data_IF_649616096720
#
_entry.id   IF_649616096720
#
_cell.length_a   1.000
_cell.length_b   1.000
_cell.length_c   1.000
_cell.angle_alpha   90.00
_cell.angle_beta   90.00
_cell.angle_gamma   90.00
#
_symmetry.space_group_name_H-M   'P 1'
#
loop_
_entity.id
_entity.type
_entity.pdbx_description
1 polymer ?
#
# COMPACT_ATOMS: atom_id res chain seq x y z
N UNK A 1 -15.86 8.27 -13.43
CA UNK A 1 -14.70 9.09 -13.22
C UNK A 1 -13.60 8.28 -14.12
N UNK A 2 -12.88 8.85 -14.80
CA UNK A 2 -11.81 8.57 -15.95
C UNK A 2 -10.60 8.39 -15.37
N UNK A 3 -10.30 7.01 -15.58
CA UNK A 3 -8.48 6.35 -15.13
C UNK A 3 -7.51 7.01 -15.35
N UNK A 4 -7.61 8.00 -16.01
CA UNK A 4 -6.87 9.30 -16.52
C UNK A 4 -6.05 9.36 -15.20
N UNK A 5 -6.85 9.90 -14.16
CA UNK A 5 -6.56 10.70 -12.90
C UNK A 5 -5.36 9.95 -12.27
N UNK A 6 -5.19 8.31 -12.10
CA UNK A 6 -4.50 7.62 -11.43
C UNK A 6 -3.23 7.37 -12.47
N UNK A 7 -3.39 7.24 -13.36
CA UNK A 7 -2.33 7.10 -14.44
C UNK A 7 -0.93 8.60 -14.46
N UNK A 8 -1.78 9.77 -14.56
CA UNK A 8 -1.09 11.18 -13.96
C UNK A 8 -0.53 10.84 -12.92
N UNK A 9 -0.82 10.54 -11.99
CA UNK A 9 0.00 10.28 -10.32
C UNK A 9 1.29 9.67 -10.57
N UNK A 10 0.59 8.47 -11.55
CA UNK A 10 2.21 7.34 -11.51
C UNK A 10 2.96 7.69 -12.10
N UNK A 11 2.94 8.32 -13.55
CA UNK A 11 3.91 9.04 -14.04
C UNK A 11 4.43 10.22 -13.70
N UNK A 12 3.74 10.49 -12.84
CA UNK A 12 4.43 12.42 -12.01
C UNK A 12 5.24 11.69 -10.68
N UNK A 13 6.66 11.50 -10.54
CA UNK A 13 7.37 11.28 -9.42
C UNK A 13 7.16 12.15 -8.07
N UNK A 14 6.83 13.32 -8.46
CA UNK A 14 6.37 14.20 -7.27
C UNK A 14 5.01 13.61 -6.87
N UNK A 15 4.07 13.64 -7.64
CA UNK A 15 2.36 13.55 -6.96
C UNK A 15 2.88 12.06 -6.52
N UNK A 16 2.96 11.11 -7.05
CA UNK A 16 3.38 9.32 -6.49
C UNK A 16 3.91 9.65 -5.45
N UNK A 17 5.16 10.49 -4.87
CA UNK A 17 5.87 10.57 -3.89
C UNK A 17 4.87 10.99 -2.49
N UNK A 18 4.14 12.22 -3.11
CA UNK A 18 3.13 13.07 -2.32
C UNK A 18 2.18 11.88 -1.86
N UNK A 19 1.50 10.76 -2.51
CA UNK A 19 0.58 9.97 -2.35
C UNK A 19 0.85 8.85 -1.74
N UNK A 20 2.20 8.63 -1.55
CA UNK A 20 2.54 7.28 -0.82
C UNK A 20 3.24 7.91 0.14
N UNK A 21 3.83 9.13 0.86
CA UNK A 21 3.77 9.88 2.10
C UNK A 21 2.82 10.21 2.57
N UNK A 22 1.63 10.41 1.68
CA UNK A 22 0.71 10.61 2.88
C UNK A 22 0.21 9.15 3.53
N UNK A 23 0.03 8.58 2.13
CA UNK A 23 -0.19 7.19 3.22
C UNK A 23 0.16 6.23 3.89
N UNK A 24 1.75 6.87 3.54
CA UNK A 24 2.42 5.68 4.27
C UNK A 24 2.33 6.61 6.65
N UNK A 25 2.64 7.41 6.28
CA UNK A 25 1.98 8.62 7.10
C UNK A 25 0.50 8.08 8.23
N UNK A 26 -0.17 7.59 7.42
CA UNK A 26 -1.66 7.19 7.72
C UNK A 26 -1.45 5.81 8.31
N UNK A 27 -0.36 5.29 8.05
CA UNK A 27 -0.06 3.42 8.35
C UNK A 27 0.72 3.86 9.63
N UNK A 28 1.93 4.21 9.31
CA UNK A 28 3.10 4.51 10.44
C UNK A 28 2.54 5.51 11.35
N UNK A 29 1.87 4.66 12.40
CA UNK A 29 0.88 4.84 13.88
C UNK A 29 1.80 5.21 14.49
N UNK A 30 3.11 4.88 14.79
CA UNK A 30 3.97 5.39 15.71
C UNK A 30 5.50 6.43 15.27
N UNK A 31 5.40 6.35 14.22
CA UNK A 31 6.23 7.39 13.36
C UNK A 31 7.46 7.25 13.51
N UNK A 32 7.70 6.01 13.35
CA UNK A 32 9.12 5.45 12.91
C UNK A 32 9.90 5.66 12.01
N UNK A 33 9.19 5.76 11.03
CA UNK A 33 9.62 5.98 9.58
C UNK A 33 9.82 4.08 9.04
N UNK A 34 9.18 3.14 9.55
CA UNK A 34 9.24 2.19 8.89
C UNK A 34 7.26 1.73 9.20
N UNK A 35 6.84 0.35 8.20
CA UNK A 35 5.90 -0.11 8.83
C UNK A 35 6.16 -1.31 9.61
N UNK A 36 5.68 -1.85 10.98
CA UNK A 36 6.17 -3.07 11.14
C UNK A 36 4.57 -4.21 10.68
N UNK A 37 4.90 -5.41 11.18
CA UNK A 37 4.11 -6.01 10.76
C UNK A 37 2.21 -6.09 11.91
N UNK A 38 2.53 -5.09 12.77
CA UNK A 38 1.82 -5.02 13.71
C UNK A 38 0.56 -3.85 12.83
N UNK A 39 1.79 -2.87 12.07
CA UNK A 39 0.71 -1.42 11.63
C UNK A 39 -0.05 -2.12 10.28
N UNK A 40 0.95 -2.88 9.73
CA UNK A 40 0.45 -3.65 8.48
C UNK A 40 -1.20 -4.43 8.96
N UNK A 41 -0.92 -4.54 9.40
CA UNK A 41 -2.27 -5.88 10.11
C UNK A 41 -2.95 -5.07 10.25
N UNK A 42 -3.51 -3.42 11.24
CA UNK A 42 -4.35 -3.10 11.73
C UNK A 42 -4.87 -2.16 10.62
N UNK A 43 -3.85 -1.87 9.44
CA UNK A 43 -4.33 -0.87 7.85
C UNK A 43 -4.86 -2.05 6.90
N UNK A 44 -4.46 -3.31 7.25
CA UNK A 44 -5.25 -4.49 6.08
C UNK A 44 -6.87 -4.42 7.20
N UNK A 45 -6.44 -4.79 8.08
CA UNK A 45 -7.73 -4.62 8.88
C UNK A 45 -8.50 -3.65 8.58
N UNK A 46 -8.63 -2.32 8.44
CA UNK A 46 -9.06 -0.96 8.55
C UNK A 46 -10.05 -1.33 6.96
N UNK A 47 -9.00 -1.49 5.68
CA UNK A 47 -9.61 -1.32 4.79
C UNK A 47 -10.18 -2.33 4.68
N UNK A 48 -10.04 -3.63 5.12
CA UNK A 48 -11.39 -4.33 4.87
C UNK A 48 -12.08 -4.31 5.41
N UNK A 49 -12.22 -4.13 6.51
CA UNK A 49 -13.88 -3.02 7.40
C UNK A 49 -14.42 -2.01 6.35
N UNK A 50 -13.85 -1.08 5.96
CA UNK A 50 -14.53 -0.17 4.87
C UNK A 50 -14.97 -0.32 3.53
N UNK A 51 -14.27 -2.07 2.84
CA UNK A 51 -14.60 -2.13 1.90
C UNK A 51 -15.52 -3.73 1.96
N UNK A 52 -16.14 -3.74 2.93
CA UNK A 52 -16.82 -4.97 3.50
C UNK A 52 -16.51 -6.34 3.16
N UNK A 53 -14.84 -6.37 3.47
CA UNK A 53 -14.60 -8.29 3.24
C UNK A 53 -13.81 -8.83 4.00
N UNK A 54 -13.37 -9.93 4.43
CA UNK A 54 -12.82 -10.52 5.82
C UNK A 54 -11.82 -9.86 6.37
N UNK A 55 -11.67 -10.27 7.63
CA UNK A 55 -10.31 -9.23 8.06
C UNK A 55 -9.26 -10.98 7.47
N UNK A 56 -7.82 -9.87 7.15
CA UNK A 56 -6.67 -10.95 6.92
C UNK A 56 -6.46 -11.41 8.30
N UNK A 57 -5.97 -12.62 7.84
CA UNK A 57 -5.50 -13.66 8.96
C UNK A 57 -3.73 -13.35 9.22
N UNK A 58 -3.34 -13.32 10.59
CA UNK A 58 -1.92 -13.13 10.38
C UNK A 58 -0.94 -13.99 9.54
N UNK A 59 -1.38 -15.01 8.93
CA UNK A 59 -0.54 -15.48 7.88
C UNK A 59 -0.91 -14.87 6.52
N UNK A 60 -1.98 -14.21 6.20
CA UNK A 60 -1.80 -13.20 4.69
C UNK A 60 -1.30 -12.21 5.15
N UNK A 61 -1.27 -11.54 6.37
CA UNK A 61 -0.28 -10.13 6.53
C UNK A 61 0.79 -10.90 6.37
N UNK A 62 1.72 -12.04 7.34
CA UNK A 62 2.92 -12.42 6.66
C UNK A 62 3.27 -12.57 5.41
N UNK A 63 2.56 -12.87 4.60
CA UNK A 63 2.65 -13.16 3.00
C UNK A 63 3.33 -11.85 2.35
N UNK A 64 1.69 -10.88 2.60
CA UNK A 64 2.53 -9.53 2.19
C UNK A 64 3.44 -8.93 2.71
N UNK A 65 3.96 -9.12 3.61
CA UNK A 65 5.15 -8.38 4.21
C UNK A 65 6.33 -9.22 3.61
N UNK A 66 6.54 -10.32 3.75
CA UNK A 66 7.27 -11.31 2.94
C UNK A 66 7.31 -11.10 1.52
N UNK A 67 6.34 -10.24 0.68
CA UNK A 67 6.14 -10.39 -0.61
C UNK A 67 7.13 -8.72 -1.13
N UNK A 68 6.98 -7.74 0.06
CA UNK A 68 7.36 -6.50 0.01
C UNK A 68 8.67 -5.89 0.74
N UNK A 69 9.39 -7.20 1.59
CA UNK A 69 9.87 -6.85 2.77
C UNK A 69 11.55 -7.57 1.61
N UNK A 70 11.74 -6.50 0.82
CA UNK A 70 13.24 -7.41 -0.47
C UNK A 70 14.41 -7.18 0.69
N UNK A 71 14.50 -6.54 1.51
CA UNK A 71 15.98 -6.22 2.15
C UNK A 71 15.86 -7.39 3.66
N UNK A 72 14.32 -7.73 3.79
CA UNK A 72 14.49 -9.06 5.13
C UNK A 72 14.81 -9.01 6.58
N UNK A 73 14.51 -7.16 7.06
CA UNK A 73 14.30 -7.06 8.10
C UNK A 73 13.07 -6.95 8.75
N UNK A 74 12.23 -7.29 8.59
CA UNK A 74 11.30 -7.65 8.62
C UNK A 74 9.67 -6.45 8.86
N UNK A 75 9.97 -5.21 8.38
CA UNK A 75 8.86 -4.18 8.09
C UNK A 75 9.65 -3.82 6.98
N UNK A 76 8.69 -2.60 6.32
CA UNK A 76 8.48 -2.20 5.02
C UNK A 76 9.19 -1.16 5.46
N UNK A 77 10.07 -0.46 4.63
CA UNK A 77 11.00 1.37 4.74
C UNK A 77 9.72 1.80 3.63
N UNK A 78 10.17 3.00 3.30
CA UNK A 78 9.34 4.28 2.52
C UNK A 78 9.53 3.97 1.09
N UNK A 79 10.37 3.21 1.02
CA UNK A 79 10.75 2.83 -0.22
C UNK A 79 10.60 1.77 -0.96
N UNK A 80 9.67 0.43 -0.30
CA UNK A 80 9.50 -1.06 -0.15
C UNK A 80 8.00 -0.54 -0.23
N UNK A 81 7.24 0.42 0.76
CA UNK A 81 5.88 0.93 0.40
C UNK A 81 5.43 1.51 -0.58
N UNK A 82 6.70 2.14 -1.54
CA UNK A 82 6.43 2.97 -2.66
C UNK A 82 6.04 1.73 -4.00
N UNK A 83 7.14 0.89 -4.20
CA UNK A 83 6.33 -0.04 -4.58
C UNK A 83 5.17 -0.37 -4.25
N UNK A 84 4.83 -1.04 -3.24
CA UNK A 84 3.47 -1.30 -3.18
C UNK A 84 2.54 -0.41 -3.82
N UNK A 85 2.46 0.76 -3.59
CA UNK A 85 1.40 1.65 -4.23
C UNK A 85 1.86 1.91 -5.33
N UNK A 86 2.70 1.82 -6.57
CA UNK A 86 2.69 2.34 -7.31
C UNK A 86 1.99 1.11 -8.10
N UNK A 87 2.65 -0.40 -7.66
CA UNK A 87 1.22 -1.71 -7.83
C UNK A 87 0.28 -2.13 -7.91
N UNK A 88 -0.49 -1.58 -6.19
CA UNK A 88 -1.96 -1.29 -6.27
C UNK A 88 -2.28 -0.21 -7.37
N UNK A 89 -1.62 1.00 -7.80
CA UNK A 89 -2.25 2.20 -8.33
C UNK A 89 -2.21 1.59 -9.82
N UNK A 90 -1.19 0.91 -10.04
CA UNK A 90 -1.72 0.29 -11.65
C UNK A 90 -2.52 -0.89 -11.94
N UNK A 91 -2.70 -1.82 -11.00
CA UNK A 91 -4.06 -2.32 -11.02
C UNK A 91 -5.13 -2.23 -10.88
N UNK A 92 -5.34 -1.10 -10.46
CA UNK A 92 -6.59 -0.22 -9.80
C UNK A 92 -6.90 0.50 -11.35
N UNK A 93 -5.86 1.15 -12.38
CA UNK A 93 -5.73 1.58 -13.56
C UNK A 93 -6.08 0.43 -14.53
N UNK A 94 -5.49 -0.74 -14.63
CA UNK A 94 -5.58 -1.52 -15.25
C UNK A 94 -7.43 -2.37 -15.21
N UNK A 95 -7.52 -2.45 -14.18
CA UNK A 95 -8.88 -3.31 -13.64
C UNK A 95 -9.98 -2.33 -14.43
N UNK A 96 -9.96 -1.10 -14.14
CA UNK A 96 -10.89 0.29 -15.05
C UNK A 96 -10.76 0.52 -16.35
N UNK A 97 -9.88 -1.16 -16.90
CA UNK A 97 -9.69 -0.75 -18.55
C UNK A 97 -10.47 -2.30 -18.98
N UNK A 98 -11.49 -3.19 -18.31
CA UNK A 98 -12.47 -4.64 -18.36
C UNK A 98 -13.45 -4.08 -18.81
N UNK A 99 -13.96 -2.91 -19.38
CA UNK A 99 -15.12 -2.44 -19.54
C UNK A 99 -15.42 -2.10 -21.45
#
# INVERSE_FOLDING_TARGET
>A
MSGQGIKNIINDKQKLKKVTETAFKAVDIDGSGYLEKNELEQVMINVASDIGVEKPTKEEVDEVLKELDENGDGKLSMEEFQVLIEQVLEMMSNAQGQK
#
